data_IF_049712107602
#
_entry.id   IF_049712107602
#
_cell.length_a   1.000
_cell.length_b   1.000
_cell.length_c   1.000
_cell.angle_alpha   90.00
_cell.angle_beta   90.00
_cell.angle_gamma   90.00
#
_symmetry.space_group_name_H-M   'P 1'
#
loop_
_entity.id
_entity.type
_entity.pdbx_description
1 polymer ?
#
# COMPACT_ATOMS: atom_id res chain seq x y z
N UNK A 1 1.84 -3.38 19.83
CA UNK A 1 0.43 -3.34 18.98
C UNK A 1 1.12 -3.08 17.30
N UNK A 2 0.94 -4.12 16.13
CA UNK A 2 1.02 -3.80 15.11
C UNK A 2 0.58 -2.47 13.87
N UNK A 3 0.74 -1.78 13.67
CA UNK A 3 -0.01 -0.76 12.79
C UNK A 3 0.22 -1.06 11.07
N UNK A 4 -0.94 -1.02 11.12
CA UNK A 4 -1.30 -0.91 9.09
C UNK A 4 -1.34 0.05 8.60
N UNK A 5 -0.60 0.88 7.46
CA UNK A 5 -0.70 1.58 7.04
C UNK A 5 -1.80 1.55 5.96
N UNK A 6 -2.53 2.23 4.94
CA UNK A 6 -3.07 1.60 3.72
C UNK A 6 -3.76 3.08 3.29
N UNK A 7 -3.95 3.02 1.88
CA UNK A 7 -4.16 3.73 0.96
C UNK A 7 -5.55 4.17 0.87
N UNK A 8 -6.32 5.25 0.14
CA UNK A 8 -7.89 5.47 0.20
C UNK A 8 -8.21 4.34 -0.47
N UNK A 9 -8.84 3.75 -0.59
CA UNK A 9 -10.30 2.47 -1.16
C UNK A 9 -9.75 1.05 -0.49
N UNK A 10 -8.81 1.00 0.43
CA UNK A 10 -8.63 0.05 1.04
C UNK A 10 -9.90 -0.78 1.78
N UNK A 11 -9.84 -2.10 1.38
CA UNK A 11 -11.25 -2.74 2.18
C UNK A 11 -11.90 -2.58 3.45
N UNK A 12 -12.87 -1.65 3.40
CA UNK A 12 -13.10 -1.31 5.28
C UNK A 12 -13.41 -2.48 6.43
N UNK A 13 -14.11 -3.92 5.53
CA UNK A 13 -14.19 -4.87 6.04
C UNK A 13 -13.20 -5.50 6.95
N UNK A 14 -11.92 -5.33 5.98
CA UNK A 14 -10.61 -5.81 6.49
C UNK A 14 -10.02 -5.09 7.84
N UNK A 15 -10.16 -3.78 7.47
CA UNK A 15 -10.01 -2.40 8.49
C UNK A 15 -10.60 -2.64 9.54
N UNK A 16 -11.56 -2.76 9.64
CA UNK A 16 -12.81 -3.06 11.01
C UNK A 16 -11.89 -4.45 11.89
N UNK A 17 -12.08 -5.69 10.45
CA UNK A 17 -11.38 -6.79 11.03
C UNK A 17 -10.24 -6.43 12.02
N UNK A 18 -9.28 -5.54 11.22
CA UNK A 18 -7.79 -5.33 11.99
C UNK A 18 -8.22 -5.09 13.54
N UNK A 19 -8.84 -3.70 13.27
CA UNK A 19 -9.10 -3.06 14.53
C UNK A 19 -10.02 -4.16 15.23
N UNK A 20 -10.51 -4.97 15.12
CA UNK A 20 -11.47 -6.04 16.05
C UNK A 20 -10.59 -6.56 16.85
N UNK A 21 -9.00 -6.83 15.86
CA UNK A 21 -8.15 -7.52 16.60
C UNK A 21 -7.19 -6.20 17.64
N UNK A 22 -7.69 -5.45 17.62
CA UNK A 22 -6.51 -4.62 18.58
C UNK A 22 -5.31 -3.92 17.47
N UNK A 23 -5.24 -4.30 16.27
CA UNK A 23 -4.59 -3.43 15.46
C UNK A 23 -4.94 -2.12 15.41
N UNK A 24 -3.94 -1.56 15.25
CA UNK A 24 -3.94 0.43 14.40
C UNK A 24 -4.23 0.04 13.08
N UNK A 25 -4.70 1.05 12.38
CA UNK A 25 -4.58 1.35 10.96
C UNK A 25 -4.46 2.72 10.95
N UNK A 26 -3.74 3.26 10.18
CA UNK A 26 -3.53 4.87 9.21
C UNK A 26 -3.71 4.69 8.71
N UNK A 27 -4.31 6.07 7.99
CA UNK A 27 -4.49 6.24 6.66
C UNK A 27 -2.95 6.72 5.90
N UNK A 28 -2.83 6.66 4.72
CA UNK A 28 -1.61 6.76 4.35
C UNK A 28 -2.76 7.75 2.47
N UNK A 29 -1.52 8.57 2.25
CA UNK A 29 -1.98 9.76 1.49
C UNK A 29 -0.94 8.99 0.05
N UNK A 30 -1.42 9.32 -0.96
CA UNK A 30 -0.28 9.43 -2.40
C UNK A 30 -0.48 11.11 -2.90
N UNK A 31 -0.62 12.21 -2.20
CA UNK A 31 -0.02 13.19 -2.40
C UNK A 31 -1.38 13.78 -3.58
N UNK A 32 -2.13 12.92 -3.96
CA UNK A 32 -3.26 13.68 -4.73
C UNK A 32 -4.48 13.46 -4.12
N UNK A 33 -4.88 12.16 -3.81
CA UNK A 33 -6.62 12.22 -2.96
C UNK A 33 -6.51 13.11 -1.72
N UNK A 34 -5.53 13.85 -1.06
CA UNK A 34 -6.07 14.20 0.26
C UNK A 34 -6.19 12.93 1.51
N UNK A 35 -5.65 11.74 1.66
CA UNK A 35 -6.10 10.98 2.27
C UNK A 35 -5.09 10.62 3.07
N UNK A 36 -5.36 11.26 4.24
CA UNK A 36 -4.25 10.81 5.42
C UNK A 36 -2.83 11.06 5.54
N UNK A 37 -1.89 11.05 6.34
CA UNK A 37 -0.62 11.30 6.31
C UNK A 37 0.20 10.67 4.44
N UNK A 38 1.01 11.49 4.09
CA UNK A 38 1.53 11.54 2.66
C UNK A 38 2.66 10.46 3.40
N UNK A 39 2.07 9.44 2.13
CA UNK A 39 3.45 8.53 2.30
C UNK A 39 5.00 8.46 2.29
N UNK A 40 5.16 9.80 1.49
CA UNK A 40 6.19 10.21 1.35
C UNK A 40 6.93 10.64 2.81
N UNK A 41 6.37 10.59 4.20
CA UNK A 41 6.34 11.72 5.31
C UNK A 41 6.60 9.98 6.09
N UNK A 42 6.65 8.90 5.63
CA UNK A 42 6.89 7.49 6.40
C UNK A 42 8.08 7.87 7.42
N UNK A 43 7.70 7.67 9.15
CA UNK A 43 9.30 7.25 9.56
C UNK A 43 9.40 5.95 10.47
N UNK A 44 10.64 5.99 10.54
CA UNK A 44 10.80 4.37 11.26
C UNK A 44 9.66 3.68 12.47
N UNK A 45 9.54 2.85 12.28
CA UNK A 45 8.43 2.04 13.27
C UNK A 45 6.93 2.38 13.29
N UNK A 46 6.22 3.80 12.37
CA UNK A 46 5.42 4.09 12.28
C UNK A 46 4.27 3.24 11.76
N UNK A 47 4.42 2.47 10.74
CA UNK A 47 3.48 1.27 10.54
C UNK A 47 4.41 -0.04 10.46
N UNK A 48 3.77 -1.35 10.28
CA UNK A 48 4.18 -2.38 10.04
C UNK A 48 3.77 -3.37 9.03
N UNK A 49 3.19 -2.86 8.39
CA UNK A 49 2.63 -3.17 6.92
C UNK A 49 1.99 -1.93 6.41
N UNK A 50 1.87 -2.26 4.88
CA UNK A 50 1.81 -1.00 3.56
C UNK A 50 0.25 -1.66 2.91
N UNK A 51 -0.70 -1.93 3.24
CA UNK A 51 -1.29 -1.91 1.65
C UNK A 51 -2.14 -0.78 1.25
N UNK A 52 -1.66 -0.76 -0.71
CA UNK A 52 -2.45 -0.05 -1.71
C UNK A 52 -2.70 -1.04 -2.85
N UNK A 53 -3.86 0.02 -3.05
CA UNK A 53 -4.57 -0.63 -4.45
C UNK A 53 -3.54 -0.35 -5.36
N UNK A 54 -2.75 -0.67 -6.78
CA UNK A 54 -2.35 -0.42 -8.20
C UNK A 54 -2.48 0.97 -8.41
N UNK A 55 -3.91 0.95 -8.40
CA UNK A 55 -4.15 2.47 -9.19
C UNK A 55 -3.84 3.92 -8.32
N UNK A 56 -3.51 3.26 -6.92
CA UNK A 56 -2.90 4.67 -5.97
C UNK A 56 -1.86 5.25 -6.02
N UNK A 57 -0.91 4.41 -6.62
CA UNK A 57 0.17 4.15 -6.64
C UNK A 57 0.68 4.67 -8.24
N UNK A 58 0.08 4.49 -8.90
CA UNK A 58 0.23 5.17 -10.85
C UNK A 58 -0.08 6.48 -10.69
N UNK A 59 1.15 7.01 -11.44
CA UNK A 59 0.00 8.76 -11.84
C UNK A 59 -1.11 8.72 -12.65
N UNK A 60 -2.09 9.90 -12.19
CA UNK A 60 -3.11 9.89 -13.59
C UNK A 60 -2.54 9.91 -14.74
N UNK A 61 -3.35 10.30 -16.06
CA UNK A 61 -2.86 10.02 -17.11
C UNK A 61 -2.98 11.64 -17.58
N UNK A 62 -3.51 12.60 -16.50
CA UNK A 62 -3.20 13.95 -16.58
C UNK A 62 -1.87 14.73 -15.67
N UNK A 63 -1.24 13.97 -15.53
CA UNK A 63 -0.25 14.30 -14.25
C UNK A 63 1.18 14.89 -15.04
N UNK A 64 0.94 15.15 -16.58
CA UNK A 64 1.81 16.05 -17.05
C UNK A 64 2.45 17.50 -16.86
N UNK A 65 1.39 18.43 -16.24
CA UNK A 65 1.48 19.51 -15.66
C UNK A 65 1.73 19.35 -14.24
N UNK A 66 1.71 19.10 -13.84
CA UNK A 66 2.47 18.77 -12.13
C UNK A 66 3.39 17.48 -11.52
N UNK A 67 4.21 17.51 -10.96
CA UNK A 67 4.99 16.99 -10.49
C UNK A 67 4.49 15.80 -9.60
N UNK A 68 4.21 14.63 -10.19
CA UNK A 68 3.06 13.41 -9.36
C UNK A 68 4.87 13.15 -8.53
N UNK A 69 4.21 11.67 -7.19
CA UNK A 69 4.78 11.16 -6.72
C UNK A 69 5.07 9.93 -7.46
N UNK A 70 5.92 9.04 -8.13
CA UNK A 70 6.30 7.56 -8.61
C UNK A 70 5.73 6.87 -7.54
N UNK A 71 5.53 5.18 -8.10
CA UNK A 71 5.33 3.89 -6.81
C UNK A 71 6.77 4.40 -6.12
N UNK A 72 8.13 4.56 -7.05
CA UNK A 72 8.90 4.36 -6.31
C UNK A 72 9.41 5.80 -4.96
N UNK A 73 8.82 6.68 -5.48
CA UNK A 73 8.49 7.99 -4.44
C UNK A 73 7.85 7.60 -3.18
N UNK A 74 6.36 7.25 -3.54
CA UNK A 74 5.77 6.87 -2.58
C UNK A 74 5.77 5.28 -1.51
N UNK A 75 6.53 4.71 -2.55
CA UNK A 75 7.28 3.17 -1.09
C UNK A 75 8.86 3.19 -1.12
N UNK A 76 9.16 4.83 -1.19
CA UNK A 76 11.02 4.81 -1.06
C UNK A 76 11.20 4.48 0.68
N UNK A 77 10.07 5.09 1.55
CA UNK A 77 10.48 5.18 2.86
C UNK A 77 10.41 3.70 2.79
N UNK A 78 9.21 3.42 3.04
CA UNK A 78 8.55 1.69 3.28
C UNK A 78 9.42 0.71 2.99
N UNK A 79 10.26 1.16 2.10
CA UNK A 79 11.17 -0.15 0.94
C UNK A 79 12.41 0.29 1.88
N UNK A 80 12.94 1.90 2.72
CA UNK A 80 14.15 1.85 3.06
C UNK A 80 13.78 1.31 4.99
N UNK A 81 12.91 1.43 5.06
CA UNK A 81 12.83 0.79 6.75
C UNK A 81 12.07 -0.72 6.76
N UNK A 82 12.34 -1.25 5.59
CA UNK A 82 12.09 -2.96 5.38
C UNK A 82 10.33 -2.66 5.69
N UNK A 83 9.66 -2.32 5.55
CA UNK A 83 8.44 -2.42 6.26
C UNK A 83 7.82 -3.46 4.87
N UNK A 84 6.88 -4.44 4.80
CA UNK A 84 5.95 -4.83 3.84
C UNK A 84 5.28 -4.60 3.25
N UNK A 85 5.27 -4.30 1.98
CA UNK A 85 3.82 -3.99 0.83
C UNK A 85 3.31 -4.52 0.11
N UNK A 86 1.93 -4.27 0.48
CA UNK A 86 0.95 -5.33 -0.41
C UNK A 86 0.46 -4.43 -0.83
N UNK A 87 0.53 -4.60 -2.33
CA UNK A 87 -0.26 -4.32 -3.21
C UNK A 87 -0.61 -4.97 -4.07
N UNK A 88 -2.57 -4.20 -4.36
CA UNK A 88 -3.80 -5.09 -4.81
C UNK A 88 -4.06 -5.32 -5.98
N UNK A 89 -3.82 -6.14 -6.39
CA UNK A 89 -4.12 -6.27 -7.27
C UNK A 89 -4.91 -7.51 -8.46
N UNK A 90 -6.11 -7.85 -9.07
CA UNK A 90 -6.66 -9.17 -9.32
C UNK A 90 -5.77 -9.87 -10.41
N UNK A 91 -5.33 -11.66 -9.78
CA UNK A 91 -4.45 -12.10 -10.09
C UNK A 91 -4.03 -12.02 -11.91
N UNK A 92 -5.12 -11.88 -12.76
CA UNK A 92 -4.83 -11.91 -14.09
C UNK A 92 -4.20 -10.76 -14.81
N UNK A 93 -3.99 -9.84 -13.77
CA UNK A 93 -3.27 -8.53 -14.25
C UNK A 93 -1.74 -8.14 -13.34
N UNK A 94 -1.17 -9.25 -12.96
CA UNK A 94 -0.20 -9.05 -12.14
C UNK A 94 0.94 -9.08 -12.87
N UNK A 95 1.23 -9.91 -14.10
CA UNK A 95 1.78 -9.44 -14.89
C UNK A 95 1.87 -8.10 -15.26
N UNK A 96 0.83 -7.36 -15.75
CA UNK A 96 0.85 -6.25 -16.64
C UNK A 96 1.26 -5.10 -15.19
N UNK A 97 0.68 -5.36 -13.64
CA UNK A 97 1.20 -4.84 -12.49
C UNK A 97 3.08 -4.24 -12.36
N UNK A 98 3.40 -5.75 -12.63
CA UNK A 98 4.78 -5.80 -12.46
C UNK A 98 5.39 -4.48 -13.59
N UNK A 99 4.96 -4.69 -15.28
CA UNK A 99 5.48 -3.70 -15.47
C UNK A 99 5.47 -2.23 -15.76
N UNK A 100 3.94 -2.28 -14.94
CA UNK A 100 3.53 -0.56 -14.47
C UNK A 100 4.35 -0.09 -13.30
N UNK A 101 4.82 -0.96 -12.38
CA UNK A 101 5.79 -0.87 -11.07
C UNK A 101 7.16 -0.49 -11.19
N UNK A 102 7.53 -1.29 -12.33
CA UNK A 102 9.38 -1.33 -12.94
C UNK A 102 9.74 -1.82 -11.63
N UNK A 103 11.02 -1.40 -10.82
CA UNK A 103 11.87 -1.45 -9.66
C UNK A 103 11.34 -1.66 -8.47
N UNK A 104 9.94 -1.52 -8.65
CA UNK A 104 9.32 -0.86 -7.43
C UNK A 104 8.33 -3.11 -7.34
N UNK A 105 8.49 -3.38 -8.30
CA UNK A 105 7.84 -4.66 -8.40
C UNK A 105 8.68 -5.70 -7.69
N UNK A 106 10.13 -5.11 -7.16
CA UNK A 106 11.40 -6.36 -6.64
C UNK A 106 10.73 -6.57 -5.47
N UNK A 107 10.35 -5.60 -4.87
CA UNK A 107 9.85 -5.36 -3.20
C UNK A 107 8.64 -5.21 -2.53
N UNK A 108 7.92 -5.20 -3.30
CA UNK A 108 6.70 -5.18 -3.25
C UNK A 108 5.77 -6.78 -3.55
N UNK A 109 5.04 -7.13 -2.28
CA UNK A 109 3.96 -8.32 -2.98
C UNK A 109 2.70 -7.93 -3.37
N UNK A 110 2.41 -8.61 -4.76
CA UNK A 110 1.20 -8.24 -5.59
C UNK A 110 0.21 -9.58 -4.67
N UNK A 111 -0.93 -9.13 -4.33
CA UNK A 111 -2.07 -9.78 -3.67
C UNK A 111 -3.13 -9.75 -4.38
N UNK A 112 -3.84 -10.82 -4.98
CA UNK A 112 -5.19 -10.80 -5.36
C UNK A 112 -6.54 -10.22 -4.42
N UNK A 113 -7.10 -9.66 -4.88
CA UNK A 113 -8.07 -8.93 -4.11
C UNK A 113 -8.81 -10.06 -2.72
N UNK A 114 -9.45 -11.03 -3.30
CA UNK A 114 -10.02 -12.51 -2.71
C UNK A 114 -8.81 -12.72 -1.73
N UNK A 115 -7.41 -12.53 -1.60
CA UNK A 115 -6.58 -13.63 -1.09
C UNK A 115 -5.92 -12.24 -0.04
N UNK A 116 -6.55 -11.18 -0.13
CA UNK A 116 -6.27 -10.30 1.00
C UNK A 116 -6.19 -10.27 2.36
N UNK A 117 -7.39 -10.62 3.03
CA UNK A 117 -7.85 -11.04 4.37
C UNK A 117 -6.90 -12.10 4.53
N UNK A 118 -6.25 -13.23 4.13
CA UNK A 118 -5.75 -14.48 4.14
C UNK A 118 -4.22 -13.70 4.38
N UNK A 119 -3.42 -13.35 3.33
CA UNK A 119 -2.60 -13.05 3.48
C UNK A 119 -1.92 -11.78 4.86
N UNK A 120 -2.75 -10.80 5.05
CA UNK A 120 -2.71 -9.90 6.04
C UNK A 120 -2.52 -10.54 7.46
N UNK A 121 -3.45 -11.72 7.45
CA UNK A 121 -3.73 -12.81 8.78
C UNK A 121 -2.16 -13.34 8.64
N UNK A 122 -1.38 -13.70 7.87
CA UNK A 122 -0.33 -14.51 7.32
C UNK A 122 0.55 -13.61 7.86
N UNK A 123 0.83 -12.31 7.63
CA UNK A 123 1.88 -11.88 8.11
C UNK A 123 1.93 -11.11 9.18
N UNK A 124 0.32 -10.92 9.50
CA UNK A 124 0.20 -10.14 10.57
C UNK A 124 0.42 -11.16 12.18
N UNK A 125 0.19 -12.43 11.61
CA UNK A 125 0.41 -13.73 12.94
C UNK A 125 -0.69 -13.88 13.52
N UNK A 126 -2.30 -13.56 12.98
CA UNK A 126 -3.36 -13.93 13.74
C UNK A 126 -4.56 -14.31 13.35
#
# INVERSE_FOLDING_TARGET
MPTVGYFDGTDSILLTKLAAHGFCTVPLGNEMDGHGKLATLLEPGEVDLVIAYLHKLLPPKNAEKKPVPTPVNLLHRAKSYNIPIFVIVPKEFHKEAKKRLGEVADYVKLVAPADLDAEVRKELKF
#
